data_IF_203081141877
#
_entry.id   IF_203081141877
#
_cell.length_a   1.000
_cell.length_b   1.000
_cell.length_c   1.000
_cell.angle_alpha   90.00
_cell.angle_beta   90.00
_cell.angle_gamma   90.00
#
_symmetry.space_group_name_H-M   'P 1'
#
loop_
_entity.id
_entity.type
_entity.pdbx_description
1 polymer ?
#
# COMPACT_ATOMS: atom_id res chain seq x y z
N UNK A 1 9.74 -10.51 16.66
CA UNK A 1 8.39 -10.80 16.10
C UNK A 1 8.09 -9.62 15.35
N UNK A 2 7.46 -9.93 13.96
CA UNK A 2 7.55 -9.00 12.94
C UNK A 2 5.94 -8.70 13.13
N UNK A 3 5.52 -7.56 13.52
CA UNK A 3 4.11 -7.38 13.00
C UNK A 3 3.89 -7.07 11.23
N UNK A 4 2.63 -7.85 11.67
CA UNK A 4 2.15 -8.28 9.72
C UNK A 4 0.92 -7.36 9.82
N UNK A 5 0.84 -6.01 9.02
CA UNK A 5 -0.58 -5.89 8.64
C UNK A 5 -1.30 -6.08 7.47
N UNK A 6 -2.37 -6.39 7.08
CA UNK A 6 -3.00 -7.03 5.53
C UNK A 6 -3.88 -5.86 5.43
N UNK A 7 -4.20 -5.12 4.33
CA UNK A 7 -4.85 -4.04 3.79
C UNK A 7 -5.42 -4.95 2.61
N UNK A 8 -6.90 -5.05 2.41
CA UNK A 8 -7.70 -6.32 1.49
C UNK A 8 -8.95 -4.98 1.56
N UNK A 9 -9.56 -5.64 0.00
CA UNK A 9 -10.57 -4.80 -0.68
C UNK A 9 -10.67 -4.85 -2.05
N UNK A 10 -12.00 -4.32 -2.27
CA UNK A 10 -12.74 -4.48 -3.94
C UNK A 10 -11.24 -3.00 -4.59
N UNK A 11 -11.55 -3.24 -6.11
CA UNK A 11 -11.02 -2.57 -7.03
C UNK A 11 -11.97 -1.17 -6.99
N UNK A 12 -10.70 0.01 -6.98
CA UNK A 12 -11.12 1.53 -6.39
C UNK A 12 -11.76 1.51 -5.15
N UNK A 13 -11.23 0.32 -4.09
CA UNK A 13 -11.70 0.99 -2.87
C UNK A 13 -11.04 1.46 -2.08
N UNK A 14 -10.02 2.54 -2.36
CA UNK A 14 -8.87 3.25 -2.21
C UNK A 14 -7.77 2.67 -1.14
N UNK A 15 -7.44 1.86 -1.20
CA UNK A 15 -6.57 0.67 -0.58
C UNK A 15 -4.60 1.69 -0.70
N UNK A 16 -4.39 1.96 -1.96
CA UNK A 16 -3.01 2.85 -2.47
C UNK A 16 -3.61 4.50 -1.84
N UNK A 17 -4.55 4.70 -1.88
CA UNK A 17 -4.59 6.35 -0.99
C UNK A 17 -4.57 6.11 0.50
N UNK A 18 -5.02 5.12 1.24
CA UNK A 18 -4.41 4.64 2.73
C UNK A 18 -3.38 4.46 2.58
N UNK A 19 -2.35 3.34 1.32
CA UNK A 19 -1.11 3.08 2.33
C UNK A 19 -0.40 4.50 2.15
N UNK A 20 -0.49 5.42 1.13
CA UNK A 20 0.57 6.39 1.19
C UNK A 20 0.18 7.23 2.24
N UNK A 21 -1.19 7.69 2.94
CA UNK A 21 -1.44 8.41 3.84
C UNK A 21 -0.88 7.81 5.53
N UNK A 22 -0.66 6.50 5.03
CA UNK A 22 -0.02 5.57 6.55
C UNK A 22 1.58 5.84 6.42
N UNK A 23 2.05 5.76 5.43
CA UNK A 23 3.59 5.88 5.08
C UNK A 23 4.15 7.42 5.24
N UNK A 24 3.00 8.73 5.27
CA UNK A 24 3.54 9.95 4.82
C UNK A 24 3.16 10.48 6.42
N UNK A 25 2.49 9.41 7.06
CA UNK A 25 1.65 10.18 8.35
C UNK A 25 2.22 9.28 9.74
N UNK A 26 1.49 8.25 10.29
CA UNK A 26 1.82 7.29 11.27
C UNK A 26 2.95 6.20 11.50
N UNK A 27 3.28 5.51 10.09
CA UNK A 27 4.90 4.87 9.63
C UNK A 27 5.49 5.57 9.51
N UNK A 28 6.17 7.17 9.36
CA UNK A 28 7.01 8.15 9.22
C UNK A 28 8.14 8.07 10.14
N UNK A 29 8.99 7.90 9.20
CA UNK A 29 10.67 7.03 10.31
C UNK A 29 10.68 6.07 10.75
N UNK A 30 9.26 5.50 10.31
CA UNK A 30 9.54 3.61 11.03
C UNK A 30 10.62 2.66 9.63
N UNK A 31 10.92 2.07 10.03
CA UNK A 31 11.61 0.90 9.71
C UNK A 31 10.25 0.06 8.87
N UNK A 32 9.75 0.18 7.62
CA UNK A 32 8.91 -0.28 6.94
C UNK A 32 8.76 -0.99 5.34
N UNK A 33 8.17 -2.34 5.37
CA UNK A 33 8.41 -3.00 3.82
C UNK A 33 6.77 -3.11 3.51
N UNK A 34 6.49 -2.52 2.18
CA UNK A 34 5.48 -3.15 1.65
C UNK A 34 5.62 -3.83 0.69
N UNK A 35 4.46 -5.02 0.52
CA UNK A 35 4.80 -5.79 -0.65
C UNK A 35 3.10 -5.55 -0.79
N UNK A 36 3.19 -5.25 -2.47
CA UNK A 36 1.81 -5.16 -3.04
C UNK A 36 2.53 -5.97 -4.99
N UNK A 37 0.83 -6.11 -5.27
CA UNK A 37 1.23 -6.83 -6.61
C UNK A 37 1.57 -6.27 -7.68
N UNK A 38 1.33 -4.59 -7.86
CA UNK A 38 1.91 -3.92 -8.31
C UNK A 38 2.90 -2.65 -7.96
N UNK A 39 4.07 -2.55 -8.38
CA UNK A 39 4.62 -1.57 -8.24
C UNK A 39 5.20 -0.46 -9.24
N UNK A 40 4.45 0.68 -9.38
CA UNK A 40 5.19 1.57 -10.32
C UNK A 40 3.57 2.74 -10.72
N UNK A 41 3.84 3.68 -11.32
CA UNK A 41 2.53 4.44 -12.41
C UNK A 41 1.80 3.86 -13.26
N UNK A 42 2.76 2.62 -14.06
CA UNK A 42 2.33 2.31 -15.93
C UNK A 42 1.10 0.59 -14.91
N UNK A 43 0.28 1.27 -14.57
CA UNK A 43 -1.22 0.33 -14.57
C UNK A 43 -0.94 -0.23 -16.05
N UNK A 44 -0.51 -1.38 -15.92
CA UNK A 44 -0.33 -2.55 -16.68
C UNK A 44 -2.49 -3.36 -17.11
N UNK A 45 -3.38 -2.51 -16.42
CA UNK A 45 -4.28 -2.87 -16.14
C UNK A 45 -5.22 -1.73 -17.20
N UNK A 46 -4.86 -2.20 -18.31
CA UNK A 46 -5.00 -1.98 -19.61
C UNK A 46 -5.84 -2.89 -20.73
N UNK A 47 -6.88 -3.75 -20.12
CA UNK A 47 -7.55 -4.83 -20.71
C UNK A 47 -8.76 -4.95 -20.08
#
# INVERSE_FOLDING_TARGET
MTKIDIISGFLGAGKTTLIRKLLEGPLKGKKVVLIENEFGEIGIDGG
#
